data_IF_916077097850
#
_entry.id   IF_916077097850
#
_cell.length_a   1.000
_cell.length_b   1.000
_cell.length_c   1.000
_cell.angle_alpha   90.00
_cell.angle_beta   90.00
_cell.angle_gamma   90.00
#
_symmetry.space_group_name_H-M   'P 1'
#
loop_
_entity.id
_entity.type
_entity.pdbx_description
1 polymer ?
#
# COMPACT_ATOMS: atom_id res chain seq x y z
N UNK A 1 -0.22 -2.39 18.32
CA UNK A 1 0.32 -1.89 16.89
C UNK A 1 1.14 -1.61 17.16
N UNK A 2 3.07 -1.19 16.41
CA UNK A 2 3.50 -0.73 16.97
C UNK A 2 3.24 0.33 15.49
N UNK A 3 2.80 1.79 15.52
CA UNK A 3 2.84 2.72 15.36
C UNK A 3 3.08 4.01 15.90
N UNK A 4 3.99 4.82 15.72
CA UNK A 4 4.80 5.74 16.26
C UNK A 4 4.46 7.41 16.03
N UNK A 5 4.26 8.22 16.39
CA UNK A 5 5.10 9.48 16.58
C UNK A 5 5.99 9.90 16.45
N UNK A 6 6.74 10.86 15.59
CA UNK A 6 7.88 11.08 15.68
C UNK A 6 8.12 13.33 15.52
N UNK A 7 7.99 13.57 16.91
CA UNK A 7 8.07 14.71 17.13
C UNK A 7 6.95 15.30 17.20
N UNK A 8 6.22 16.22 15.90
CA UNK A 8 5.47 17.11 16.06
C UNK A 8 4.14 15.67 14.97
N UNK A 9 5.10 14.87 13.99
CA UNK A 9 4.51 14.05 12.77
C UNK A 9 3.49 13.06 13.72
N UNK A 10 2.51 12.79 13.19
CA UNK A 10 1.21 11.83 14.09
C UNK A 10 0.78 11.09 12.73
N UNK A 11 0.50 9.59 13.06
CA UNK A 11 -0.06 8.84 12.13
C UNK A 11 -1.73 9.36 11.67
N UNK A 12 -2.39 9.35 10.96
CA UNK A 12 -3.71 9.70 10.64
C UNK A 12 -4.69 8.59 10.00
N UNK A 13 -4.79 7.58 10.95
CA UNK A 13 -5.31 6.43 10.30
C UNK A 13 -7.32 6.10 10.18
N UNK A 14 -7.48 6.23 9.21
CA UNK A 14 -9.18 6.29 9.06
C UNK A 14 -9.45 5.01 9.93
N UNK A 15 -10.22 5.46 10.71
CA UNK A 15 -11.52 3.93 11.58
C UNK A 15 -11.87 3.03 11.08
N UNK A 16 -11.88 2.71 9.81
CA UNK A 16 -12.51 1.83 8.97
C UNK A 16 -10.79 0.95 8.38
N UNK A 17 -10.21 1.79 8.48
CA UNK A 17 -8.84 0.84 7.90
C UNK A 17 -8.59 -0.35 8.61
N UNK A 18 -7.81 -1.17 8.16
CA UNK A 18 -7.18 -2.33 8.96
C UNK A 18 -5.71 -2.24 8.98
N UNK A 19 -4.85 -2.44 10.09
CA UNK A 19 -3.91 -2.11 10.43
C UNK A 19 -3.17 -3.30 11.43
N UNK A 20 -2.75 -4.63 10.50
CA UNK A 20 -2.10 -5.54 11.01
C UNK A 20 -1.13 -5.58 11.87
N UNK A 21 -1.11 -6.27 12.99
CA UNK A 21 -0.35 -6.30 14.52
C UNK A 21 1.39 -5.92 14.34
N UNK A 22 1.81 -6.59 13.58
CA UNK A 22 3.53 -6.19 13.42
C UNK A 22 3.51 -5.36 12.00
N UNK A 23 2.24 -4.40 11.43
CA UNK A 23 2.98 -4.27 10.42
C UNK A 23 3.35 -2.50 11.39
N UNK A 24 3.89 -1.37 11.14
CA UNK A 24 5.04 -0.55 11.46
C UNK A 24 4.88 0.90 10.27
N UNK A 25 4.08 1.75 11.22
CA UNK A 25 3.95 2.30 11.05
C UNK A 25 4.35 4.07 11.77
N UNK A 26 5.04 5.14 11.01
CA UNK A 26 6.24 6.08 11.98
C UNK A 26 5.79 7.51 11.13
N UNK A 27 5.59 8.46 11.55
CA UNK A 27 5.77 9.66 11.08
C UNK A 27 4.26 10.11 10.95
N UNK A 28 4.58 11.20 9.70
CA UNK A 28 3.67 12.06 8.80
C UNK A 28 2.66 11.03 8.08
N UNK A 29 2.43 9.77 8.08
CA UNK A 29 1.48 9.01 7.54
C UNK A 29 -0.33 9.01 7.85
N UNK A 30 -0.75 9.26 6.45
CA UNK A 30 -2.15 9.21 5.96
C UNK A 30 -2.79 7.68 5.90
N UNK A 31 -3.74 7.22 5.98
CA UNK A 31 -4.53 6.03 5.24
C UNK A 31 -5.97 6.40 5.57
N UNK A 32 -6.47 6.13 4.49
CA UNK A 32 -7.60 6.32 3.73
C UNK A 32 -8.45 5.29 4.47
N UNK A 33 -9.95 5.58 4.41
CA UNK A 33 -11.18 4.28 4.88
C UNK A 33 -10.99 3.14 3.91
N UNK A 34 -11.41 2.29 4.43
CA UNK A 34 -11.20 0.64 4.29
C UNK A 34 -10.26 0.24 3.50
N UNK A 35 -9.06 1.02 3.34
CA UNK A 35 -7.47 0.70 3.14
C UNK A 35 -6.89 -0.92 3.85
N UNK A 36 -6.05 -1.30 3.87
CA UNK A 36 -5.36 -2.43 4.72
C UNK A 36 -4.00 -2.06 4.07
N UNK A 37 -3.24 -2.38 5.65
CA UNK A 37 -2.47 -2.97 6.17
C UNK A 37 -1.52 -3.98 6.60
N UNK A 38 -0.78 -4.78 5.33
CA UNK A 38 -0.84 -6.52 6.24
C UNK A 38 0.50 -6.77 7.11
N UNK A 39 0.70 -8.18 7.03
CA UNK A 39 2.18 -8.22 7.87
C UNK A 39 3.35 -7.36 7.76
N UNK A 40 4.35 -7.77 8.33
CA UNK A 40 5.70 -7.08 7.95
C UNK A 40 5.79 -5.58 7.25
N UNK A 41 4.85 -4.86 7.16
CA UNK A 41 4.80 -4.05 6.21
C UNK A 41 5.50 -2.63 7.24
N UNK A 42 6.60 -2.04 6.18
CA UNK A 42 7.06 -0.66 6.86
C UNK A 42 6.43 0.19 6.32
N UNK A 43 5.77 0.75 6.84
CA UNK A 43 5.39 3.05 6.34
C UNK A 43 5.97 3.72 7.52
N UNK A 44 6.87 4.27 6.82
CA UNK A 44 7.78 6.09 7.39
C UNK A 44 7.79 7.31 6.51
N UNK A 45 6.73 8.20 7.11
CA UNK A 45 7.05 9.45 6.84
C UNK A 45 7.30 10.19 7.99
N UNK A 46 8.95 10.45 8.04
CA UNK A 46 9.45 10.57 9.01
C UNK A 46 9.98 12.14 8.03
N UNK A 47 10.49 12.16 6.82
CA UNK A 47 11.30 13.26 6.66
C UNK A 47 9.72 14.41 6.02
N UNK A 48 8.92 13.85 4.74
CA UNK A 48 7.88 14.20 4.12
C UNK A 48 6.69 13.70 4.59
N UNK A 49 5.71 13.68 3.89
CA UNK A 49 4.46 12.66 3.99
C UNK A 49 4.04 11.56 3.37
N UNK A 50 3.49 10.60 3.49
CA UNK A 50 3.04 9.37 2.95
C UNK A 50 1.21 9.86 3.18
N UNK A 51 0.70 9.54 1.83
CA UNK A 51 -0.45 9.37 1.99
C UNK A 51 -1.00 8.40 1.25
N UNK A 52 -1.94 7.30 1.59
CA UNK A 52 -2.19 6.41 1.34
C UNK A 52 -3.96 6.29 0.77
N UNK A 53 -4.75 6.38 -0.04
CA UNK A 53 -6.06 6.80 -0.52
C UNK A 53 -6.83 5.68 0.11
N UNK A 54 -8.54 5.68 -0.55
CA UNK A 54 -9.12 4.44 0.17
C UNK A 54 -8.91 3.26 -0.47
N UNK A 55 -9.42 2.22 0.36
CA UNK A 55 -9.90 1.03 -0.33
C UNK A 55 -8.47 0.53 -1.05
N UNK A 56 -7.35 1.32 -0.41
CA UNK A 56 -6.09 0.34 -1.02
C UNK A 56 -5.30 -0.48 -0.33
N UNK A 57 -4.83 -1.63 -0.38
CA UNK A 57 -4.38 -2.26 0.32
C UNK A 57 -2.33 -2.58 0.03
N UNK A 58 -1.83 -2.63 1.43
CA UNK A 58 -0.29 -2.63 1.19
C UNK A 58 0.01 -4.05 2.18
N UNK A 59 0.27 -4.43 0.64
CA UNK A 59 0.67 -6.48 1.04
C UNK A 59 2.10 -6.72 1.82
N UNK A 60 2.03 -7.59 2.82
CA UNK A 60 2.85 -8.24 3.23
C UNK A 60 4.40 -8.14 3.32
N UNK A 61 5.45 -7.21 3.62
CA UNK A 61 6.59 -7.00 3.60
C UNK A 61 7.47 -5.77 2.46
N UNK A 62 6.17 -5.14 2.21
CA UNK A 62 6.28 -3.46 1.37
C UNK A 62 6.50 -2.79 2.19
N UNK A 63 7.52 -2.23 1.27
CA UNK A 63 8.52 -1.15 2.25
C UNK A 63 7.75 0.57 1.69
N UNK A 64 7.53 1.23 2.39
CA UNK A 64 7.14 2.42 1.89
C UNK A 64 7.92 3.28 2.37
N UNK A 65 8.29 4.90 1.86
CA UNK A 65 8.81 5.56 2.63
C UNK A 65 9.38 7.28 1.12
N UNK A 66 9.36 7.89 1.39
CA UNK A 66 9.52 9.17 0.85
C UNK A 66 10.41 9.71 0.92
N UNK A 67 10.88 10.98 0.64
CA UNK A 67 11.99 11.97 0.00
C UNK A 67 12.13 13.56 0.96
N UNK A 68 12.94 14.00 0.62
CA UNK A 68 12.57 15.18 1.23
C UNK A 68 11.69 16.46 -0.03
N UNK A 69 12.21 16.11 -1.38
CA UNK A 69 11.91 16.90 -2.37
C UNK A 69 10.45 15.67 -2.59
N UNK A 70 9.87 15.17 -2.75
CA UNK A 70 9.02 14.08 -3.09
C UNK A 70 8.29 13.20 -1.95
N UNK A 71 7.08 13.53 -1.63
CA UNK A 71 6.30 12.74 -0.87
C UNK A 71 5.92 11.71 -1.46
N UNK A 72 5.44 10.62 -0.66
CA UNK A 72 4.91 9.39 -0.67
C UNK A 72 3.21 9.73 -1.63
N UNK A 73 2.47 9.51 -2.44
CA UNK A 73 1.38 9.56 -2.41
C UNK A 73 1.12 8.56 -3.06
N UNK A 74 -0.10 7.70 -2.90
CA UNK A 74 -1.10 6.75 -3.50
C UNK A 74 -2.39 6.91 -3.20
N UNK A 75 -3.05 6.60 -4.82
CA UNK A 75 -4.36 6.82 -4.61
C UNK A 75 -5.09 5.96 -3.92
N UNK A 76 -6.52 5.84 -4.22
CA UNK A 76 -7.81 5.17 -4.17
C UNK A 76 -7.76 3.64 -4.88
N UNK A 77 -8.01 2.57 -4.07
CA UNK A 77 -8.05 1.41 -4.32
C UNK A 77 -6.92 0.55 -5.56
N UNK A 78 -5.49 0.96 -4.75
CA UNK A 78 -4.44 0.82 -5.13
C UNK A 78 -4.08 -0.70 -4.79
N UNK A 79 -3.64 -1.58 -5.61
CA UNK A 79 -3.18 -2.81 -4.90
C UNK A 79 -1.87 -2.39 -4.61
N UNK A 80 -0.95 -2.55 -3.38
CA UNK A 80 0.84 -2.75 -3.25
C UNK A 80 1.02 -3.97 -3.22
N UNK A 81 1.39 -4.61 -3.92
CA UNK A 81 1.98 -6.79 -4.24
C UNK A 81 2.73 -6.57 -3.32
N UNK A 82 2.94 -7.88 -2.83
CA UNK A 82 4.17 -8.50 -1.55
C UNK A 82 5.69 -7.99 -1.45
N UNK A 83 6.18 -7.36 -0.76
CA UNK A 83 7.36 -7.12 -1.05
C UNK A 83 7.62 -6.45 -1.82
N UNK A 84 6.96 -5.31 -2.34
CA UNK A 84 6.83 -4.17 -3.39
C UNK A 84 7.92 -2.88 -2.42
N UNK A 85 8.54 -2.45 -3.06
CA UNK A 85 9.17 -0.99 -2.51
C UNK A 85 8.91 0.16 -3.06
N UNK A 86 8.12 1.42 -2.64
CA UNK A 86 7.76 1.73 -3.13
C UNK A 86 8.23 3.43 -2.81
N UNK A 87 9.11 4.19 -3.24
CA UNK A 87 9.60 5.11 -2.52
C UNK A 87 9.10 6.70 -2.92
N UNK A 88 8.87 7.72 -2.85
CA UNK A 88 9.01 9.07 -2.72
C UNK A 88 8.33 9.42 -4.33
N UNK A 89 7.03 8.42 -4.89
CA UNK A 89 6.75 8.70 -5.75
C UNK A 89 5.25 9.02 -5.72
N UNK A 90 4.45 9.41 -6.68
CA UNK A 90 2.75 9.16 -7.49
C UNK A 90 2.12 8.12 -8.35
N UNK A 91 1.47 7.69 -7.38
CA UNK A 91 0.94 6.33 -7.95
C UNK A 91 -0.67 7.12 -7.86
N UNK A 92 -1.50 7.17 -9.34
CA UNK A 92 -2.59 6.99 -9.60
C UNK A 92 -3.62 6.12 -8.50
N UNK A 93 -5.02 6.33 -8.67
CA UNK A 93 -5.90 5.27 -8.84
C UNK A 93 -5.86 3.89 -9.38
N UNK A 94 -6.85 3.15 -8.98
CA UNK A 94 -7.07 1.71 -9.49
C UNK A 94 -5.47 1.31 -10.01
N UNK A 95 -4.37 1.32 -9.69
CA UNK A 95 -3.09 1.00 -10.21
C UNK A 95 -3.27 -0.96 -9.30
N UNK A 96 -2.30 -1.73 -9.85
CA UNK A 96 -1.78 -2.60 -9.55
C UNK A 96 -0.13 -2.19 -9.59
N UNK A 97 0.64 -2.05 -8.08
CA UNK A 97 2.19 -2.43 -8.19
C UNK A 97 2.56 -3.97 -8.10
N UNK A 98 3.17 -4.32 -8.88
CA UNK A 98 3.10 -6.16 -8.61
C UNK A 98 3.97 -6.68 -7.61
N UNK A 99 4.32 -8.05 -6.96
CA UNK A 99 5.04 -8.57 -6.26
C UNK A 99 6.26 -8.17 -6.40
N UNK A 100 7.55 -7.49 -5.30
CA UNK A 100 8.41 -7.39 -5.66
C UNK A 100 8.78 -6.34 -6.49
N UNK A 101 8.50 -5.74 -7.02
CA UNK A 101 8.65 -4.68 -7.68
C UNK A 101 9.35 -3.13 -6.87
N UNK A 102 9.86 -2.16 -7.86
CA UNK A 102 10.37 -1.16 -7.28
C UNK A 102 10.15 0.10 -8.35
N UNK A 103 9.84 1.07 -7.22
CA UNK A 103 9.10 2.16 -7.94
C UNK A 103 10.30 3.91 -6.59
N UNK A 104 10.74 4.44 -8.13
CA UNK A 104 11.60 5.16 -7.45
C UNK A 104 11.40 6.45 -7.23
N UNK A 105 12.52 7.45 -6.51
CA UNK A 105 11.76 8.93 -6.60
C UNK A 105 11.49 9.80 -7.66
N UNK A 106 10.35 10.80 -7.36
CA UNK A 106 9.84 11.58 -8.32
C UNK A 106 9.14 10.66 -9.89
N UNK A 107 8.77 9.46 -9.61
CA UNK A 107 8.58 8.44 -10.30
C UNK A 107 6.40 9.14 -10.45
N UNK A 108 6.11 9.01 -11.49
CA UNK A 108 4.48 9.45 -11.54
C UNK A 108 3.60 7.92 -12.76
N UNK A 109 2.63 7.77 -11.56
CA UNK A 109 2.05 6.05 -12.16
C UNK A 109 0.68 6.80 -12.49
N UNK A 110 0.23 6.89 -13.78
CA UNK A 110 -1.22 7.43 -14.49
C UNK A 110 -2.10 6.34 -13.56
N UNK A 111 -3.55 6.44 -13.90
CA UNK A 111 -4.69 5.57 -13.14
C UNK A 111 -4.86 4.54 -13.57
N UNK A 112 -5.26 3.24 -13.26
CA UNK A 112 -5.56 1.80 -13.68
C UNK A 112 -4.07 1.96 -14.86
N UNK A 113 -3.03 1.71 -14.09
CA UNK A 113 -1.82 0.88 -15.14
C UNK A 113 -1.50 0.02 -13.88
N UNK A 114 -0.69 -1.35 -14.60
CA UNK A 114 -0.25 -2.60 -13.51
C UNK A 114 1.63 -2.44 -14.00
N UNK A 115 1.88 -2.11 -13.20
CA UNK A 115 3.05 -2.57 -12.95
C UNK A 115 3.84 -3.88 -12.36
N UNK A 116 4.07 -4.87 -13.28
CA UNK A 116 4.18 -6.59 -13.13
C UNK A 116 5.43 -6.90 -11.89
N UNK A 117 5.31 -7.85 -11.61
CA UNK A 117 5.83 -8.19 -10.73
C UNK A 117 7.54 -8.36 -11.37
N UNK A 118 7.95 -7.66 -9.71
CA UNK A 118 9.79 -7.72 -10.57
C UNK A 118 10.29 -5.98 -11.30
N UNK A 119 9.01 -5.53 -11.77
CA UNK A 119 9.32 -4.79 -12.50
C UNK A 119 10.03 -3.49 -11.73
N UNK A 120 10.74 -2.08 -11.85
CA UNK A 120 11.45 -1.00 -11.68
C UNK A 120 10.89 -0.45 -12.55
N UNK A 121 10.46 1.07 -12.21
CA UNK A 121 10.44 2.38 -12.23
C UNK A 121 11.00 2.79 -11.45
N UNK A 122 11.95 3.69 -13.22
CA UNK A 122 13.27 4.86 -12.06
C UNK A 122 12.62 5.97 -11.77
N UNK A 123 13.78 7.04 -11.27
CA UNK A 123 13.51 8.07 -10.61
C UNK A 123 13.12 9.06 -12.03
N UNK A 124 11.98 9.72 -11.58
CA UNK A 124 11.13 10.65 -12.40
C UNK A 124 10.74 10.37 -13.39
N UNK A 125 10.38 9.08 -13.50
CA UNK A 125 9.55 8.30 -14.80
C UNK A 125 7.95 8.51 -14.79
N UNK A 126 8.05 9.07 -15.76
CA UNK A 126 6.35 9.72 -15.85
C UNK A 126 5.87 8.25 -17.17
N UNK A 127 4.78 7.62 -16.37
CA UNK A 127 4.16 6.13 -16.66
C UNK A 127 2.65 6.67 -17.25
N UNK A 128 2.14 7.15 -18.30
CA UNK A 128 0.75 7.40 -18.67
C UNK A 128 -0.50 6.53 -18.24
N UNK A 129 -1.76 6.97 -18.26
CA UNK A 129 -2.80 5.98 -17.15
C UNK A 129 -2.77 4.56 -18.25
N UNK A 130 -3.64 3.75 -17.87
CA UNK A 130 -3.50 2.68 -18.40
C UNK A 130 -2.59 1.69 -19.10
N UNK A 131 -1.09 1.74 -18.66
CA UNK A 131 -0.41 1.49 -19.09
C UNK A 131 0.51 0.27 -18.24
N UNK A 132 0.77 -1.00 -19.06
CA UNK A 132 1.28 -2.08 -18.49
C UNK A 132 2.71 -1.96 -18.45
N UNK A 133 3.47 -2.33 -17.85
CA UNK A 133 4.91 -1.77 -17.83
C UNK A 133 5.74 -3.16 -17.06
N UNK A 134 6.38 -3.59 -17.81
CA UNK A 134 7.61 -4.58 -17.75
C UNK A 134 9.07 -4.34 -17.24
N UNK A 135 9.74 -5.55 -16.80
CA UNK A 135 11.14 -5.18 -16.28
C UNK A 135 11.58 -3.90 -16.00
N UNK A 136 12.49 -3.12 -16.57
CA UNK A 136 13.15 -1.64 -15.94
C UNK A 136 12.16 -0.55 -17.09
N UNK A 137 11.59 -0.04 -16.82
CA UNK A 137 10.89 1.21 -17.31
C UNK A 137 9.87 0.74 -18.62
N UNK A 138 9.46 -0.41 -19.57
CA UNK A 138 9.31 -1.13 -20.52
C UNK A 138 7.57 -0.82 -20.74
N UNK A 139 7.00 0.10 -21.15
CA UNK A 139 6.02 -0.06 -21.27
C UNK A 139 5.57 -1.05 -22.62
N UNK A 140 4.54 -1.59 -22.26
CA UNK A 140 4.44 -2.84 -23.26
C UNK A 140 2.93 -2.48 -24.14
N UNK A 141 2.22 -1.57 -23.47
CA UNK A 141 1.36 -1.35 -24.01
C UNK A 141 -0.03 -0.94 -23.29
N UNK A 142 -1.17 -0.94 -23.56
CA UNK A 142 -2.32 -0.57 -22.93
C UNK A 142 -2.89 -1.97 -22.03
N UNK A 143 -3.07 -1.71 -20.83
CA UNK A 143 -3.98 -2.56 -19.82
C UNK A 143 -5.49 -3.38 -20.77
N UNK A 144 -5.54 -4.10 -21.07
CA UNK A 144 -6.69 -4.50 -21.24
C UNK A 144 -7.90 -4.50 -20.22
N UNK A 145 -9.25 -4.58 -20.87
CA UNK A 145 -10.49 -4.24 -20.46
C UNK A 145 -10.69 -5.46 -19.09
N UNK A 146 -10.61 -6.35 -19.81
CA UNK A 146 -10.78 -7.99 -19.29
C UNK A 146 -9.79 -7.85 -17.60
N UNK A 147 -8.15 -7.53 -18.12
CA UNK A 147 -7.52 -7.44 -16.63
C UNK A 147 -7.50 -6.08 -15.77
N UNK A 148 -7.76 -5.21 -16.53
CA UNK A 148 -8.54 -4.32 -15.39
C UNK A 148 -9.77 -4.50 -14.60
N UNK A 149 -10.42 -5.35 -15.03
CA UNK A 149 -11.43 -5.69 -14.32
C UNK A 149 -10.96 -6.42 -13.09
N UNK A 150 -10.68 -7.53 -13.82
CA UNK A 150 -9.49 -8.57 -12.68
C UNK A 150 -9.09 -8.12 -11.37
N UNK A 151 -8.14 -7.33 -12.00
CA UNK A 151 -7.65 -6.59 -10.93
C UNK A 151 -8.47 -5.56 -9.80
N UNK A 152 -9.09 -5.00 -10.41
CA UNK A 152 -10.39 -4.18 -9.84
C UNK A 152 -11.05 -5.04 -9.09
N UNK A 153 -11.32 -6.14 -9.43
CA UNK A 153 -12.50 -7.26 -8.72
C UNK A 153 -11.28 -7.53 -7.51
N UNK A 154 -9.61 -8.03 -7.38
CA UNK A 154 -8.93 -8.59 -6.95
C UNK A 154 -8.88 -7.32 -5.46
N UNK A 155 -8.89 -6.07 -5.96
CA UNK A 155 -8.20 -4.82 -4.88
C UNK A 155 -9.37 -5.17 -3.98
N UNK A 156 -11.26 -5.01 -4.46
CA UNK A 156 -12.26 -5.32 -3.97
C UNK A 156 -12.31 -5.93 -2.70
N UNK A 157 -11.77 -7.20 -3.38
CA UNK A 157 -11.47 -8.54 -2.51
C UNK A 157 -10.63 -8.12 -1.37
N UNK A 158 -9.77 -7.51 -1.56
CA UNK A 158 -8.96 -6.95 -0.46
C UNK A 158 -9.84 -6.00 0.72
N UNK A 159 -10.55 -4.95 0.55
CA UNK A 159 -11.24 -4.02 1.09
C UNK A 159 -11.94 -5.33 2.08
N UNK A 160 -12.53 -6.45 1.15
CA UNK A 160 -13.96 -7.04 2.15
C UNK A 160 -12.83 -7.97 3.18
N UNK A 161 -11.61 -8.24 2.87
CA UNK A 161 -11.07 -9.33 3.52
C UNK A 161 -10.30 -8.55 4.76
N UNK A 162 -9.90 -7.32 4.47
CA UNK A 162 -9.49 -6.44 5.57
C UNK A 162 -10.71 -6.00 6.63
N UNK A 163 -12.02 -6.11 6.35
CA UNK A 163 -12.72 -6.04 7.22
C UNK A 163 -12.98 -6.95 8.25
N UNK A 164 -13.09 -8.17 7.27
CA UNK A 164 -13.39 -9.59 8.03
C UNK A 164 -12.12 -9.74 9.45
N UNK A 165 -10.90 -9.28 8.88
CA UNK A 165 -9.72 -9.74 9.66
C UNK A 165 -9.93 -8.56 10.67
N UNK A 166 -10.20 -7.39 9.94
CA UNK A 166 -10.51 -6.45 11.56
C UNK A 166 -11.55 -6.71 12.65
N UNK A 167 -12.72 -7.75 12.40
CA UNK A 167 -13.41 -8.16 13.02
C UNK A 167 -13.22 -9.36 13.95
N UNK A 168 -12.72 -10.11 13.16
CA UNK A 168 -12.78 -11.93 13.44
C UNK A 168 -11.24 -12.43 13.57
N UNK A 169 -10.07 -11.74 13.30
CA UNK A 169 -9.29 -12.25 13.63
C UNK A 169 -8.87 -12.42 15.06
N UNK A 170 -8.38 -13.59 15.44
CA UNK A 170 -7.72 -13.67 16.77
C UNK A 170 -6.38 -14.25 17.39
N UNK A 171 -5.86 -13.53 18.13
CA UNK A 171 -4.75 -14.14 18.17
C UNK A 171 -5.08 -15.61 19.23
N UNK A 172 -3.81 -16.57 18.77
CA UNK A 172 -4.29 -17.67 19.27
C UNK A 172 -3.24 -17.42 20.56
N UNK A 173 -3.19 -18.25 21.76
CA UNK A 173 -1.89 -18.64 22.68
C UNK A 173 -1.17 -20.13 22.02
N UNK A 174 -0.33 -19.81 22.58
CA UNK A 174 1.02 -21.70 22.29
C UNK A 174 0.01 -22.51 22.59
N UNK A 175 -0.68 -23.00 23.55
CA UNK A 175 -1.66 -24.25 23.54
C UNK A 175 -3.08 -24.15 22.42
N UNK A 176 -3.08 -23.15 21.69
CA UNK A 176 -4.32 -23.17 20.60
C UNK A 176 -5.55 -22.60 21.54
N UNK A 177 -5.45 -22.14 22.86
CA UNK A 177 -6.72 -21.32 23.25
C UNK A 177 -6.41 -19.63 22.99
N UNK A 178 -8.12 -19.63 22.55
CA UNK A 178 -8.01 -17.87 21.93
C UNK A 178 -7.62 -17.13 23.54
N UNK A 179 -6.67 -16.24 23.58
CA UNK A 179 -6.67 -15.24 24.40
C UNK A 179 -7.86 -14.08 23.88
N UNK A 180 -8.46 -13.66 24.35
CA UNK A 180 -9.40 -12.83 24.28
C UNK A 180 -8.35 -11.67 25.19
N UNK A 181 -8.40 -10.60 23.64
CA UNK A 181 -7.07 -9.61 24.13
C UNK A 181 -8.80 -8.30 24.45
N UNK A 182 -8.62 -8.08 25.56
CA UNK A 182 -9.81 -6.70 26.27
C UNK A 182 -9.27 -5.87 25.33
N UNK A 183 -9.95 -5.45 24.53
CA UNK A 183 -10.05 -4.33 23.41
C UNK A 183 -10.36 -2.91 24.57
N UNK A 184 -9.34 -2.95 24.94
CA UNK A 184 -9.56 -1.23 26.04
C UNK A 184 -8.91 -0.18 25.15
N UNK A 185 -9.74 0.47 24.92
CA UNK A 185 -9.58 1.53 23.71
C UNK A 185 -8.30 2.80 24.05
#
# INVERSE_FOLDING_TARGET
>A
MPIYSLKDKKPKIHPSAFIFENAIIIGDVTIGPKSSVWPNTAIRGDVNKVVIGEGTNIQEGSVLHEASEYPLIIGDYVTIGHMAMVHACTIGNGCLIGMNSIILDGAVIGDNCIIAAGAIVTEGKQIPPNSLVVGVNQIKGEVSEELRDRFKQNTLNYVSLGQIYKTSLNRLSNDGSSSEISNNR
#
